data_IF_366839085539
#
_entry.id   IF_366839085539
#
_cell.length_a   1.000
_cell.length_b   1.000
_cell.length_c   1.000
_cell.angle_alpha   90.00
_cell.angle_beta   90.00
_cell.angle_gamma   90.00
#
_symmetry.space_group_name_H-M   'P 1'
#
loop_
_entity.id
_entity.type
_entity.pdbx_description
1 polymer ?
#
# COMPACT_ATOMS: atom_id res chain seq x y z
N UNK A 1 -18.51 8.08 -28.54
CA UNK A 1 -17.62 7.38 -27.27
C UNK A 1 -16.48 6.62 -27.45
N UNK A 2 -15.33 7.95 -27.08
CA UNK A 2 -14.36 7.00 -27.65
C UNK A 2 -13.37 6.51 -26.82
N UNK A 3 -13.62 5.43 -27.20
CA UNK A 3 -12.66 3.63 -26.58
C UNK A 3 -11.24 3.92 -26.22
N UNK A 4 -10.61 4.87 -27.30
CA UNK A 4 -9.30 5.22 -27.02
C UNK A 4 -8.51 5.63 -25.79
N UNK A 5 -9.15 6.80 -24.99
CA UNK A 5 -9.29 7.20 -24.03
C UNK A 5 -8.99 6.60 -22.68
N UNK A 6 -9.93 5.67 -22.40
CA UNK A 6 -10.77 4.79 -21.42
C UNK A 6 -8.98 4.12 -20.43
N UNK A 7 -8.60 3.29 -21.71
CA UNK A 7 -7.50 2.20 -20.71
C UNK A 7 -6.02 3.64 -20.37
N UNK A 8 -5.92 4.11 -21.06
CA UNK A 8 -4.70 5.49 -20.29
C UNK A 8 -5.54 5.74 -19.22
N UNK A 9 -6.34 6.54 -18.73
CA UNK A 9 -7.41 6.26 -17.97
C UNK A 9 -6.97 5.75 -16.31
N UNK A 10 -7.92 4.40 -16.74
CA UNK A 10 -7.85 3.20 -16.26
C UNK A 10 -6.00 2.64 -15.66
N UNK A 11 -5.57 2.89 -16.17
CA UNK A 11 -3.66 2.37 -16.55
C UNK A 11 -3.53 3.42 -15.22
N UNK A 12 -3.37 4.76 -15.41
CA UNK A 12 -3.13 6.15 -14.73
C UNK A 12 -3.61 5.53 -13.20
N UNK A 13 -4.63 5.28 -12.99
CA UNK A 13 -5.23 5.33 -11.30
C UNK A 13 -4.44 3.89 -10.87
N UNK A 14 -4.45 2.81 -11.71
CA UNK A 14 -3.94 1.55 -11.13
C UNK A 14 -2.53 2.43 -10.93
N UNK A 15 -1.75 2.81 -11.61
CA UNK A 15 0.14 2.70 -11.12
C UNK A 15 -0.29 3.93 -10.21
N UNK A 16 -1.17 5.06 -10.17
CA UNK A 16 -1.34 5.50 -9.04
C UNK A 16 -1.20 5.19 -7.40
N UNK A 17 -2.23 4.47 -7.60
CA UNK A 17 -2.85 3.60 -6.35
C UNK A 17 -1.66 2.18 -5.71
N UNK A 18 -0.78 1.65 -7.06
CA UNK A 18 0.42 0.91 -6.82
C UNK A 18 1.19 1.47 -6.28
N UNK A 19 1.52 2.81 -6.54
CA UNK A 19 2.81 3.17 -6.19
C UNK A 19 2.40 4.08 -4.80
N UNK A 20 1.52 4.56 -4.11
CA UNK A 20 0.99 5.13 -3.80
C UNK A 20 0.75 4.38 -2.03
N UNK A 21 0.28 3.31 -1.81
CA UNK A 21 0.18 2.02 -1.41
C UNK A 21 1.06 1.41 -0.78
N UNK A 22 2.23 1.21 -1.68
CA UNK A 22 3.39 0.28 -1.80
C UNK A 22 4.51 1.37 -1.22
N UNK A 23 4.41 2.96 -1.33
CA UNK A 23 5.30 3.61 -1.37
C UNK A 23 5.38 4.79 -0.05
N UNK A 24 5.85 4.32 0.70
CA UNK A 24 6.02 5.11 2.16
C UNK A 24 7.42 4.97 2.92
N UNK A 25 8.28 5.93 3.67
CA UNK A 25 9.30 5.57 4.32
C UNK A 25 8.54 4.53 5.64
N UNK A 26 7.43 4.25 6.02
CA UNK A 26 7.52 3.47 7.32
C UNK A 26 7.06 1.88 7.04
N UNK A 27 7.12 1.83 5.55
CA UNK A 27 6.84 0.44 4.82
C UNK A 27 8.26 -0.07 4.59
N UNK A 28 8.25 -1.53 5.36
CA UNK A 28 10.12 -2.14 5.07
C UNK A 28 9.55 -2.81 3.50
N UNK A 29 10.99 -2.69 2.61
CA UNK A 29 11.48 -3.73 1.52
C UNK A 29 12.51 -4.60 2.36
N UNK A 30 12.14 -5.66 1.92
CA UNK A 30 12.71 -6.87 2.26
C UNK A 30 13.40 -7.63 1.55
N UNK A 31 14.46 -7.83 1.48
CA UNK A 31 15.36 -8.88 0.80
C UNK A 31 15.38 -10.34 0.78
N UNK A 32 15.48 -10.94 -0.03
CA UNK A 32 15.20 -12.58 -0.39
C UNK A 32 15.21 -13.50 0.51
N UNK A 33 15.59 -12.91 1.88
CA UNK A 33 16.25 -13.87 3.25
C UNK A 33 15.13 -13.24 4.36
N UNK A 34 14.62 -12.18 4.13
CA UNK A 34 13.48 -12.14 5.27
C UNK A 34 12.24 -12.15 4.71
N UNK A 35 12.40 -11.85 3.67
CA UNK A 35 11.01 -11.63 2.56
C UNK A 35 10.08 -13.18 2.94
N UNK A 36 8.89 -12.88 2.97
CA UNK A 36 7.73 -14.23 3.16
C UNK A 36 6.47 -13.75 2.38
N UNK A 37 5.60 -14.02 2.22
CA UNK A 37 3.82 -13.99 1.86
C UNK A 37 3.71 -12.77 2.81
N UNK A 38 3.08 -13.42 4.20
CA UNK A 38 2.79 -12.37 4.70
C UNK A 38 3.37 -11.37 5.12
N UNK A 39 4.77 -11.24 5.26
CA UNK A 39 5.65 -9.82 5.05
C UNK A 39 5.36 -8.43 3.85
N UNK A 40 5.74 -9.53 2.62
CA UNK A 40 5.26 -9.02 1.95
C UNK A 40 3.67 -8.65 1.78
N UNK A 41 2.46 -9.11 1.87
CA UNK A 41 1.32 -8.57 2.05
C UNK A 41 1.17 -7.62 3.27
N UNK A 42 1.64 -7.37 3.53
CA UNK A 42 1.56 -6.61 4.92
C UNK A 42 2.71 -5.32 4.76
N UNK A 43 3.27 -5.24 3.63
CA UNK A 43 4.05 -3.99 2.72
C UNK A 43 3.70 -2.86 2.27
N UNK A 44 2.42 -3.00 3.03
CA UNK A 44 1.12 -1.88 2.24
C UNK A 44 0.56 -0.82 3.42
N UNK A 45 -0.07 0.51 2.68
CA UNK A 45 -0.27 0.88 3.88
C UNK A 45 -2.08 1.60 3.25
N UNK A 46 -2.58 1.17 4.27
CA UNK A 46 -3.85 1.93 3.94
C UNK A 46 -3.94 3.21 3.83
N UNK A 47 -5.03 4.07 2.93
CA UNK A 47 -5.04 5.72 3.04
C UNK A 47 -6.49 6.25 2.94
N UNK A 48 -6.52 7.32 3.42
CA UNK A 48 -8.11 7.71 3.25
C UNK A 48 -7.69 8.93 1.85
N UNK A 49 -8.67 8.88 0.74
CA UNK A 49 -8.67 9.66 -0.22
C UNK A 49 -9.87 10.65 -0.12
N UNK A 50 -11.05 10.50 0.91
CA UNK A 50 -11.99 11.33 1.08
C UNK A 50 -13.05 10.58 0.30
N UNK A 51 -13.79 11.76 -0.33
CA UNK A 51 -14.90 11.36 -1.18
C UNK A 51 -15.04 10.58 -2.66
N UNK A 52 -13.28 10.15 -2.66
CA UNK A 52 -13.23 9.49 -4.05
C UNK A 52 -13.07 8.06 -3.26
N UNK A 53 -13.08 7.64 -2.09
CA UNK A 53 -13.46 6.28 -1.72
C UNK A 53 -14.69 5.80 -2.10
N UNK A 54 -15.50 6.26 -2.31
CA UNK A 54 -16.74 5.87 -2.51
C UNK A 54 -16.42 5.38 -3.93
N UNK A 55 -15.83 6.10 -4.33
CA UNK A 55 -15.45 5.82 -6.43
C UNK A 55 -14.73 4.62 -6.14
N UNK A 56 -13.87 4.59 -5.57
CA UNK A 56 -12.59 3.93 -5.60
C UNK A 56 -13.45 2.12 -5.10
N UNK A 57 -14.44 2.06 -4.19
CA UNK A 57 -15.36 1.21 -3.84
C UNK A 57 -14.37 0.70 -2.69
N UNK A 58 -13.63 1.75 -1.76
CA UNK A 58 -12.93 2.03 -0.54
C UNK A 58 -11.75 1.37 -1.17
N UNK A 59 -11.15 0.80 -2.37
CA UNK A 59 -9.77 -0.11 -2.14
C UNK A 59 -8.86 0.59 -1.71
N UNK A 60 -8.76 2.21 -1.17
CA UNK A 60 -7.40 2.61 -0.96
C UNK A 60 -7.72 2.10 0.89
N UNK A 61 -8.64 2.49 1.59
CA UNK A 61 -8.77 1.79 3.07
C UNK A 61 -9.23 0.56 3.22
N UNK A 62 -9.14 -0.35 2.30
CA UNK A 62 -9.03 -1.53 2.91
C UNK A 62 -7.85 -2.29 1.89
N UNK A 63 -6.89 -1.52 1.59
CA UNK A 63 -5.90 -2.05 0.63
C UNK A 63 -5.00 -3.43 1.55
N UNK A 64 -4.57 -2.96 2.17
CA UNK A 64 -3.94 -4.20 2.90
C UNK A 64 -5.14 -5.44 3.12
N UNK A 65 -5.94 -5.37 3.45
CA UNK A 65 -7.10 -6.27 3.42
C UNK A 65 -7.01 -7.22 2.33
N UNK A 66 -7.20 -6.07 0.96
CA UNK A 66 -6.89 -6.77 -0.26
C UNK A 66 -5.52 -7.16 -0.57
N UNK A 67 -4.66 -7.44 0.45
CA UNK A 67 -3.24 -8.18 0.13
C UNK A 67 -3.48 -9.40 0.78
N UNK A 68 -3.41 -8.90 2.15
CA UNK A 68 -3.92 -10.32 2.75
C UNK A 68 -5.40 -11.56 2.18
N UNK A 69 -5.82 -10.86 1.52
CA UNK A 69 -7.05 -11.52 1.18
C UNK A 69 -7.21 -11.22 -0.21
N UNK A 70 -6.57 -11.40 -1.28
CA UNK A 70 -7.18 -10.77 -2.64
C UNK A 70 -8.29 -11.17 -3.37
N UNK A 71 -9.11 -12.22 -2.95
CA UNK A 71 -10.36 -12.31 -3.20
C UNK A 71 -11.40 -11.55 -2.31
N UNK A 72 -11.37 -11.19 -1.71
CA UNK A 72 -12.14 -10.51 -0.93
C UNK A 72 -13.06 -9.61 -1.89
N UNK A 73 -14.23 -9.66 -1.12
CA UNK A 73 -14.89 -8.70 -2.28
C UNK A 73 -15.46 -7.27 -1.90
N UNK A 74 -14.92 -6.00 -2.62
CA UNK A 74 -15.20 -4.87 -2.12
C UNK A 74 -16.40 -4.49 -1.08
N UNK A 75 -17.71 -5.35 -1.22
CA UNK A 75 -18.56 -4.70 -0.42
C UNK A 75 -18.39 -5.46 1.04
N UNK A 76 -17.77 -6.06 1.45
CA UNK A 76 -17.48 -6.62 2.85
C UNK A 76 -15.80 -6.11 3.33
N UNK A 77 -15.19 -5.72 2.36
CA UNK A 77 -13.43 -5.71 2.74
C UNK A 77 -13.37 -4.26 3.69
N UNK A 78 -14.48 -3.63 3.79
CA UNK A 78 -14.74 -2.54 5.35
C UNK A 78 -14.79 -3.01 6.58
N UNK A 79 -15.84 -4.27 5.99
CA UNK A 79 -16.07 -5.12 7.47
C UNK A 79 -14.81 -5.72 7.91
N UNK A 80 -14.49 -6.48 6.95
CA UNK A 80 -12.84 -7.29 7.48
C UNK A 80 -12.13 -6.52 7.83
N UNK A 81 -11.81 -5.27 7.39
CA UNK A 81 -10.35 -4.50 7.67
C UNK A 81 -10.70 -3.86 9.32
N UNK A 82 -11.77 -3.36 9.41
CA UNK A 82 -12.18 -3.17 11.03
C UNK A 82 -11.97 -3.83 11.73
N UNK A 83 -12.08 -5.98 11.37
CA UNK A 83 -12.23 -6.63 12.05
C UNK A 83 -10.86 -7.48 11.89
N UNK A 84 -9.44 -7.18 11.64
CA UNK A 84 -8.59 -7.51 11.37
C UNK A 84 -7.17 -6.56 12.17
N UNK A 85 -7.82 -5.15 11.87
CA UNK A 85 -6.98 -4.16 12.84
C UNK A 85 -6.51 -4.39 14.19
N UNK A 86 -7.10 -4.83 14.89
CA UNK A 86 -6.69 -5.39 16.22
C UNK A 86 -5.89 -6.71 16.41
N UNK A 87 -5.77 -7.05 15.32
CA UNK A 87 -4.84 -8.59 15.34
C UNK A 87 -3.64 -7.94 14.49
N UNK A 88 -4.02 -7.16 13.84
CA UNK A 88 -2.65 -6.94 12.85
C UNK A 88 -1.99 -5.68 14.03
N UNK A 89 -2.19 -4.82 14.64
CA UNK A 89 -1.82 -4.49 15.84
C UNK A 89 -0.92 -3.24 15.44
N UNK A 90 0.55 -3.54 15.68
CA UNK A 90 1.62 -2.83 14.88
C UNK A 90 2.50 -2.85 13.61
N UNK A 91 1.82 -3.87 13.16
CA UNK A 91 1.60 -4.44 11.23
C UNK A 91 0.70 -4.01 10.50
N UNK A 92 -0.14 -2.87 11.07
CA UNK A 92 -0.98 -2.61 10.80
C UNK A 92 -0.69 -0.96 10.33
N UNK A 93 -0.65 -0.58 9.04
CA UNK A 93 0.13 0.83 8.38
C UNK A 93 -1.22 1.72 7.60
N UNK A 94 -1.39 2.78 8.42
CA UNK A 94 -1.90 3.76 7.86
C UNK A 94 -1.49 5.10 7.69
N UNK A 95 -2.11 5.89 6.66
CA UNK A 95 -1.71 7.76 6.29
C UNK A 95 -2.67 8.18 5.97
N UNK A 96 -3.17 8.99 7.24
CA UNK A 96 -4.63 9.77 6.91
C UNK A 96 -3.92 11.32 6.22
N UNK A 97 -2.62 11.06 5.89
CA UNK A 97 -2.51 12.47 5.28
C UNK A 97 -3.24 12.98 4.00
N UNK A 98 -3.67 14.24 3.99
CA UNK A 98 -4.04 14.34 2.40
C UNK A 98 -3.70 14.05 1.04
N UNK A 99 -3.96 12.88 0.48
CA UNK A 99 -3.81 12.44 -0.65
C UNK A 99 -2.14 13.16 -1.27
N UNK A 100 -2.52 14.56 -1.72
CA UNK A 100 -2.08 15.33 -2.60
C UNK A 100 -0.23 15.77 -2.08
N UNK A 101 -0.48 15.77 -0.48
CA UNK A 101 0.49 16.01 0.29
C UNK A 101 1.17 14.79 0.37
N UNK A 102 0.75 13.88 0.60
CA UNK A 102 1.22 12.51 0.67
C UNK A 102 1.99 11.84 -0.92
N UNK A 103 0.80 11.97 -1.56
CA UNK A 103 2.27 12.06 -2.88
C UNK A 103 3.23 12.83 -3.05
N UNK A 104 3.43 14.07 -2.58
CA UNK A 104 4.12 14.85 -3.01
C UNK A 104 5.89 14.70 -2.15
N UNK A 105 5.32 14.24 -0.61
CA UNK A 105 6.12 13.75 0.12
C UNK A 105 6.66 12.02 0.35
N UNK A 106 5.65 10.85 -0.36
CA UNK A 106 6.70 10.25 -0.77
C UNK A 106 7.44 10.13 -2.10
N UNK A 107 6.99 10.79 -3.28
CA UNK A 107 7.73 11.08 -4.50
C UNK A 107 9.20 11.65 -4.28
N UNK A 108 9.13 12.25 -3.27
CA UNK A 108 10.86 13.17 -2.93
C UNK A 108 11.59 12.64 -2.02
N UNK A 109 10.80 11.83 -1.15
CA UNK A 109 11.73 11.03 0.16
C UNK A 109 12.10 9.35 -0.14
N UNK A 110 11.17 9.02 -0.84
CA UNK A 110 10.94 7.65 -1.02
C UNK A 110 11.99 7.34 -2.42
N UNK A 111 13.03 7.55 -2.70
CA UNK A 111 13.86 7.70 -3.70
C UNK A 111 14.55 6.31 -3.70
N UNK A 112 15.46 5.79 -2.78
CA UNK A 112 15.87 4.74 -2.62
C UNK A 112 15.65 4.05 -1.58
N UNK A 113 16.07 2.84 -1.32
CA UNK A 113 16.39 1.94 0.29
C UNK A 113 17.81 1.85 0.25
N UNK A 114 18.23 2.25 1.41
CA UNK A 114 19.20 1.70 2.06
C UNK A 114 18.97 0.29 2.76
N UNK A 115 20.22 -0.54 2.33
CA UNK A 115 20.44 -1.45 3.11
C UNK A 115 20.60 -1.30 5.15
N UNK A 116 20.06 -2.01 5.35
CA UNK A 116 20.20 -2.25 7.19
C UNK A 116 21.26 -2.74 7.74
N UNK A 117 21.92 -1.78 8.31
CA UNK A 117 22.89 -2.00 8.53
C UNK A 117 23.50 -3.43 9.36
N UNK A 118 22.24 -4.24 9.83
CA UNK A 118 22.65 -5.45 10.72
C UNK A 118 22.56 -6.44 9.32
N UNK A 119 21.85 -6.36 8.32
CA UNK A 119 21.77 -7.30 6.91
C UNK A 119 22.95 -6.99 6.49
N UNK A 120 24.07 -6.00 6.35
CA UNK A 120 25.01 -6.29 6.00
C UNK A 120 26.36 -7.19 6.82
N UNK A 121 25.68 -6.51 7.97
CA UNK A 121 26.86 -7.31 9.21
C UNK A 121 26.90 -9.44 8.90
N UNK A 122 25.71 -9.67 8.98
CA UNK A 122 25.25 -11.37 8.69
C UNK A 122 25.24 -11.38 7.19
N UNK A 123 26.02 -10.66 6.79
CA UNK A 123 26.62 -11.14 5.11
C UNK A 123 28.41 -10.97 5.14
N UNK A 124 28.55 -10.66 5.89
CA UNK A 124 30.49 -10.55 6.58
C UNK A 124 30.76 -9.65 5.49
N UNK A 125 30.14 -8.07 5.49
CA UNK A 125 30.42 -7.11 4.61
C UNK A 125 30.82 -6.00 5.48
#
# INVERSE_FOLDING_TARGET
>A
MHLWSTPPIVNGFIVLITFFHHTHSSLPHYDSHEWNWLRGALATADRDYGVLNYFFHNIADTHVMHHLFSSIPHYHAIEAIKAIKPVLGEYYQYDGTPIYKAMWRDFKECIYVEKDKESQRKRGL
#
